data_IF_631317858168
#
_entry.id   IF_631317858168
#
_cell.length_a   1.000
_cell.length_b   1.000
_cell.length_c   1.000
_cell.angle_alpha   90.00
_cell.angle_beta   90.00
_cell.angle_gamma   90.00
#
_symmetry.space_group_name_H-M   'P 1'
#
loop_
_entity.id
_entity.type
_entity.pdbx_description
1 polymer ?
#
# COMPACT_ATOMS: atom_id res chain seq x y z
N UNK A 1 13.75 2.58 -25.87
CA UNK A 1 13.19 2.86 -24.27
C UNK A 1 13.35 1.97 -23.36
N UNK A 2 13.72 2.87 -22.36
CA UNK A 2 13.72 2.14 -20.76
C UNK A 2 12.52 2.31 -19.82
N UNK A 3 11.52 1.57 -19.65
CA UNK A 3 10.72 2.09 -19.06
C UNK A 3 11.30 1.25 -17.54
N UNK A 4 10.68 2.23 -16.44
CA UNK A 4 10.82 1.98 -14.92
C UNK A 4 9.97 2.94 -14.26
N UNK A 5 9.65 1.91 -12.78
CA UNK A 5 9.14 3.08 -11.53
C UNK A 5 10.03 3.12 -10.79
N UNK A 6 9.09 3.84 -9.44
CA UNK A 6 9.52 4.50 -8.04
C UNK A 6 8.02 4.16 -7.18
N UNK A 7 7.94 3.52 -6.17
CA UNK A 7 6.99 3.76 -4.97
C UNK A 7 8.05 3.79 -4.15
N UNK A 8 7.36 5.34 -3.69
CA UNK A 8 7.79 5.73 -2.17
C UNK A 8 6.55 5.92 -1.07
N UNK A 9 7.39 5.83 0.53
CA UNK A 9 6.27 6.06 1.41
C UNK A 9 5.85 7.13 1.47
N UNK A 10 4.63 7.49 1.93
CA UNK A 10 4.55 9.28 2.01
C UNK A 10 4.55 8.94 3.24
N UNK A 11 4.53 10.30 4.43
CA UNK A 11 4.16 10.31 5.56
C UNK A 11 2.91 10.35 5.83
N UNK A 12 2.51 9.91 7.41
CA UNK A 12 1.28 9.86 8.14
C UNK A 12 0.75 11.25 8.11
N UNK A 13 1.35 12.31 8.33
CA UNK A 13 0.58 13.56 7.92
C UNK A 13 0.03 13.64 6.79
N UNK A 14 0.44 13.45 5.92
CA UNK A 14 0.02 13.68 4.02
C UNK A 14 -1.14 12.88 4.10
N UNK A 15 -1.90 11.53 4.93
CA UNK A 15 -2.50 10.26 5.04
C UNK A 15 -2.39 9.14 4.86
N UNK A 16 -0.60 9.02 5.18
CA UNK A 16 -0.08 7.80 4.84
C UNK A 16 0.21 7.00 3.19
N UNK A 17 0.60 5.89 3.24
CA UNK A 17 0.16 5.34 1.92
C UNK A 17 1.87 5.23 1.11
N UNK A 18 1.70 5.76 0.03
CA UNK A 18 2.42 5.57 -1.03
C UNK A 18 1.98 6.15 -2.40
N UNK A 19 3.38 6.64 -2.92
CA UNK A 19 3.16 7.39 -4.19
C UNK A 19 4.14 6.70 -5.28
N UNK A 20 3.28 6.07 -6.15
CA UNK A 20 3.92 5.49 -7.62
C UNK A 20 4.70 7.22 -8.49
N UNK A 21 5.63 6.63 -8.99
CA UNK A 21 6.05 7.56 -10.19
C UNK A 21 6.52 6.34 -10.83
N UNK A 22 6.10 6.91 -12.13
CA UNK A 22 6.37 6.27 -13.55
C UNK A 22 7.61 7.15 -14.99
N UNK A 23 8.54 5.76 -15.30
CA UNK A 23 9.45 6.74 -15.92
C UNK A 23 9.52 6.23 -17.69
N UNK A 24 10.06 7.00 -18.24
CA UNK A 24 10.25 6.52 -19.76
C UNK A 24 12.09 7.10 -20.28
N UNK A 25 12.86 6.53 -20.14
CA UNK A 25 14.19 6.57 -20.07
C UNK A 25 14.79 7.42 -19.25
N UNK A 26 14.26 7.81 -17.73
CA UNK A 26 14.17 8.62 -16.81
C UNK A 26 13.65 9.46 -16.70
N UNK A 27 13.01 10.18 -17.65
CA UNK A 27 12.17 11.36 -17.53
C UNK A 27 10.68 10.90 -17.07
N UNK A 28 10.40 11.16 -15.83
CA UNK A 28 8.74 11.16 -14.79
C UNK A 28 7.71 11.17 -15.92
N UNK A 29 7.02 10.09 -16.68
CA UNK A 29 5.84 10.51 -17.01
C UNK A 29 4.51 10.47 -17.13
N UNK A 30 4.75 9.91 -15.28
CA UNK A 30 3.46 9.71 -15.14
C UNK A 30 3.54 8.97 -13.49
N UNK A 31 2.18 9.33 -12.58
CA UNK A 31 2.49 8.68 -11.29
C UNK A 31 1.04 8.24 -10.90
N UNK A 32 0.45 7.88 -9.61
CA UNK A 32 -0.53 8.23 -8.94
C UNK A 32 -0.28 7.83 -7.15
N UNK A 33 -1.14 8.40 -6.55
CA UNK A 33 -0.92 8.33 -4.89
C UNK A 33 -2.21 7.04 -4.21
N UNK A 34 -1.42 6.35 -3.59
CA UNK A 34 -2.31 5.14 -3.25
C UNK A 34 -2.12 5.11 -1.22
N UNK A 35 -3.67 5.97 -0.72
CA UNK A 35 -3.96 5.92 0.15
C UNK A 35 -4.43 4.56 1.69
N UNK A 36 -3.45 4.55 2.66
CA UNK A 36 -3.42 3.95 3.46
C UNK A 36 -4.42 4.24 4.41
N UNK A 37 -5.62 4.17 4.05
CA UNK A 37 -7.11 5.24 4.35
C UNK A 37 -7.05 4.33 6.40
N UNK A 38 -7.42 5.36 7.62
CA UNK A 38 -7.54 4.25 8.46
C UNK A 38 -9.41 4.24 8.44
N UNK A 39 -9.78 2.98 9.10
CA UNK A 39 -10.80 2.68 8.99
C UNK A 39 -11.77 3.12 10.19
N UNK A 40 -13.48 3.13 10.48
CA UNK A 40 -13.78 3.09 11.90
C UNK A 40 -13.64 1.97 12.36
N UNK A 41 -14.38 1.81 13.71
CA UNK A 41 -13.83 0.70 14.49
C UNK A 41 -14.47 -0.37 14.35
N UNK A 42 -15.52 -0.76 13.95
CA UNK A 42 -16.60 -1.49 12.90
C UNK A 42 -16.27 -2.31 11.96
N UNK A 43 -15.55 -1.32 10.94
CA UNK A 43 -14.74 -2.14 9.73
C UNK A 43 -13.58 -2.71 10.02
N UNK A 44 -12.63 -2.34 11.32
CA UNK A 44 -11.59 -2.64 11.82
C UNK A 44 -11.98 -4.11 12.42
N UNK A 45 -12.55 -4.13 13.28
CA UNK A 45 -13.60 -5.19 14.19
C UNK A 45 -14.10 -6.62 13.64
N UNK A 46 -14.78 -5.88 12.35
CA UNK A 46 -15.26 -7.04 11.13
C UNK A 46 -13.85 -7.77 10.29
N UNK A 47 -13.10 -6.94 9.98
CA UNK A 47 -11.57 -7.64 9.45
C UNK A 47 -11.19 -8.18 10.16
N UNK A 48 -10.87 -7.71 11.50
CA UNK A 48 -10.24 -8.86 12.90
C UNK A 48 -10.91 -10.14 12.62
N UNK A 49 -12.27 -9.69 12.69
CA UNK A 49 -13.06 -11.23 12.94
C UNK A 49 -12.34 -12.27 12.07
N UNK A 50 -12.01 -12.08 10.64
CA UNK A 50 -11.91 -12.74 9.09
C UNK A 50 -10.58 -13.50 9.51
N UNK A 51 -9.86 -13.07 10.00
CA UNK A 51 -8.39 -13.71 10.45
C UNK A 51 -8.15 -14.65 11.41
N UNK A 52 -7.52 -15.83 10.78
CA UNK A 52 -7.05 -16.60 11.69
C UNK A 52 -6.29 -16.36 13.12
N UNK A 53 -5.69 -17.15 13.99
CA UNK A 53 -4.78 -16.66 15.08
C UNK A 53 -3.41 -16.51 14.22
N UNK A 54 -2.82 -17.20 13.25
CA UNK A 54 -1.68 -16.65 12.73
C UNK A 54 -1.71 -15.48 12.13
N UNK A 55 -2.74 -15.04 11.03
CA UNK A 55 -2.50 -13.77 10.38
C UNK A 55 -2.92 -12.65 11.29
N UNK A 56 -3.45 -13.07 12.72
CA UNK A 56 -3.45 -12.05 13.84
C UNK A 56 -2.20 -11.64 14.01
N UNK A 57 -1.48 -12.83 14.66
CA UNK A 57 -0.04 -12.20 15.01
C UNK A 57 0.97 -11.77 13.81
N UNK A 58 1.07 -11.89 12.78
CA UNK A 58 1.87 -11.56 11.92
C UNK A 58 1.61 -10.04 11.88
N UNK A 59 -0.07 -9.75 11.46
CA UNK A 59 -0.17 -8.35 11.29
C UNK A 59 0.32 -7.70 12.95
N UNK A 60 -0.18 -8.07 14.11
CA UNK A 60 0.29 -7.34 15.13
C UNK A 60 1.85 -7.14 15.10
N UNK A 61 2.88 -8.03 14.67
CA UNK A 61 4.17 -8.24 15.00
C UNK A 61 4.49 -7.31 13.93
N UNK A 62 4.26 -6.97 12.76
CA UNK A 62 4.06 -5.86 11.55
C UNK A 62 3.39 -4.51 12.00
N UNK A 63 3.14 -4.76 13.12
CA UNK A 63 2.74 -2.94 14.17
C UNK A 63 3.06 -2.37 14.96
N UNK A 64 3.04 -1.32 15.06
CA UNK A 64 3.20 -0.17 16.27
C UNK A 64 2.55 -0.38 17.50
N UNK A 65 1.98 -0.99 18.07
CA UNK A 65 1.59 -1.22 19.22
C UNK A 65 -0.07 -2.25 19.36
N UNK A 66 0.34 -3.43 19.40
CA UNK A 66 0.02 -4.81 18.79
C UNK A 66 -1.49 -4.27 19.55
N UNK A 67 -2.54 -3.70 18.93
CA UNK A 67 -3.90 -3.54 18.95
C UNK A 67 -4.46 -4.52 17.49
N UNK A 68 -5.52 -4.49 17.79
CA UNK A 68 -6.50 -4.56 15.94
C UNK A 68 -6.14 -3.30 15.09
N UNK A 69 -6.28 -2.27 15.41
CA UNK A 69 -6.36 -1.00 15.00
C UNK A 69 -4.68 -0.67 14.09
N UNK A 70 -3.67 -0.67 15.08
CA UNK A 70 -2.55 -0.84 14.52
C UNK A 70 -1.90 -1.86 13.71
N UNK A 71 -2.59 -3.19 13.86
CA UNK A 71 -2.43 -4.28 12.35
C UNK A 71 -3.37 -3.94 11.65
N UNK A 72 -4.25 -3.11 11.49
CA UNK A 72 -4.88 -2.98 10.58
C UNK A 72 -4.66 -1.38 9.69
N UNK A 73 -3.91 -0.64 10.45
CA UNK A 73 -3.27 0.38 9.83
C UNK A 73 -2.17 0.10 8.51
N UNK A 74 -0.86 -1.47 9.99
CA UNK A 74 -0.09 -2.08 8.50
C UNK A 74 -0.62 -2.79 7.62
N UNK A 75 -1.95 -3.31 7.74
CA UNK A 75 -2.48 -3.76 6.83
C UNK A 75 -2.56 -3.23 5.97
N UNK A 76 -3.03 -1.68 5.76
CA UNK A 76 -3.79 -0.77 4.82
C UNK A 76 -2.46 -0.38 4.37
N UNK A 77 -1.63 0.23 4.86
CA UNK A 77 -0.37 0.27 4.51
C UNK A 77 0.41 -1.06 3.33
N UNK A 78 -0.27 -1.91 3.74
CA UNK A 78 0.81 -3.09 3.15
C UNK A 78 -0.43 -3.09 1.08
N UNK A 79 -1.49 -3.10 1.70
CA UNK A 79 -2.67 -3.03 0.49
C UNK A 79 -2.55 -2.09 -0.20
N UNK A 80 -2.29 -0.55 0.06
CA UNK A 80 -1.97 0.12 -0.51
C UNK A 80 -0.51 0.06 -1.63
N UNK A 81 0.51 -0.85 -0.94
CA UNK A 81 1.22 -0.88 -1.77
C UNK A 81 1.60 -1.76 -3.13
N UNK A 82 0.53 -2.79 -2.52
CA UNK A 82 0.19 -3.97 -3.53
C UNK A 82 -0.62 -3.31 -4.75
N UNK A 83 -1.43 -2.06 -4.42
CA UNK A 83 -2.30 -1.39 -5.19
C UNK A 83 -1.38 -0.51 -6.33
N UNK A 84 -0.52 -0.09 -5.86
CA UNK A 84 0.44 0.60 -6.24
C UNK A 84 1.42 0.20 -6.93
N UNK A 85 1.90 -1.18 -6.73
CA UNK A 85 2.79 -2.31 -7.59
C UNK A 85 2.00 -2.86 -9.05
N UNK A 86 0.32 -2.94 -8.44
CA UNK A 86 -0.54 -3.37 -9.92
C UNK A 86 -0.20 -2.15 -10.77
N UNK A 87 -0.46 -0.93 -10.20
CA UNK A 87 -0.72 0.09 -11.47
C UNK A 87 0.48 0.05 -12.00
N UNK A 88 1.60 0.25 -11.78
CA UNK A 88 2.69 -0.12 -12.17
C UNK A 88 2.85 -1.24 -13.01
N UNK A 89 3.05 -2.26 -12.55
CA UNK A 89 2.96 -3.19 -13.38
C UNK A 89 2.21 -3.43 -14.62
N UNK A 90 0.78 -2.93 -14.72
CA UNK A 90 -0.37 -2.82 -16.13
C UNK A 90 0.59 -1.47 -16.92
N UNK A 91 1.06 -0.60 -16.30
CA UNK A 91 1.59 0.59 -16.93
C UNK A 91 2.64 0.06 -17.89
N UNK A 92 3.67 -0.86 -17.35
CA UNK A 92 5.14 -1.63 -18.13
C UNK A 92 4.06 -2.58 -18.98
N UNK A 93 3.13 -3.18 -18.78
CA UNK A 93 3.00 -4.27 -19.48
C UNK A 93 2.49 -3.58 -20.99
N UNK A 94 1.58 -2.41 -20.48
CA UNK A 94 1.15 -1.47 -21.78
C UNK A 94 1.86 -0.85 -22.68
N UNK A 95 3.25 -0.39 -22.23
CA UNK A 95 4.27 0.53 -22.97
C UNK A 95 5.26 -0.11 -23.41
N UNK A 96 5.75 -1.76 -22.88
CA UNK A 96 6.48 -2.93 -23.54
C UNK A 96 5.92 -3.53 -24.61
N UNK A 97 4.48 -3.65 -24.88
CA UNK A 97 3.83 -4.22 -25.97
C UNK A 97 3.93 -3.53 -27.31
#
# INVERSE_FOLDING_TARGET
MRYTYEITPRPESHGGGWRLRLHADGEEVGGDVFHAREAAADVVAAWWSTLTDDERLAWLDRSTGGTPAHAHRAYARAAAYDDAERAARRWLERVAS
#
